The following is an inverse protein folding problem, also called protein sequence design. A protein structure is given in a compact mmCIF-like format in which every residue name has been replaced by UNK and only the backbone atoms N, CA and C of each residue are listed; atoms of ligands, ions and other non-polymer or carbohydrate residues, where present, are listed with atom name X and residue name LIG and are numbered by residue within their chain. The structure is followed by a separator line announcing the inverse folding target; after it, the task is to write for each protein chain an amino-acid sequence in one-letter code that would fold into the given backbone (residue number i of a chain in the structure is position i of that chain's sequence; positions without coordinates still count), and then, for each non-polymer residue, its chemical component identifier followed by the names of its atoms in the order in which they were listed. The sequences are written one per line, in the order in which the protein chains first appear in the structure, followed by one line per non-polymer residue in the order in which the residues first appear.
data_IF_699720560891
#
_entry.id   IF_699720560891
#
_cell.length_a   1.000
_cell.length_b   1.000
_cell.length_c   1.000
_cell.angle_alpha   90.00
_cell.angle_beta   90.00
_cell.angle_gamma   90.00
#
_symmetry.space_group_name_H-M   'P 1'
#
loop_
_entity.id
_entity.type
_entity.pdbx_description
1 polymer ?
#
# COMPACT_ATOMS: atom_id res chain seq x y z
N UNK A 1 -18.85 35.04 19.28
CA UNK A 1 -20.14 34.37 18.48
C UNK A 1 -21.50 34.77 19.70
N UNK A 2 -21.43 36.02 20.78
CA UNK A 2 -22.66 35.73 20.99
C UNK A 2 -23.80 36.26 20.79
N UNK A 3 -23.92 36.23 19.72
CA UNK A 3 -25.04 37.12 18.72
C UNK A 3 -25.97 35.68 18.90
N UNK A 4 -25.32 34.56 18.92
CA UNK A 4 -26.02 33.18 18.59
C UNK A 4 -26.30 32.83 20.58
N UNK A 5 -27.67 32.65 20.31
CA UNK A 5 -27.97 31.93 21.64
C UNK A 5 -27.73 30.56 21.71
N UNK A 6 -27.26 29.63 20.68
CA UNK A 6 -26.62 28.32 21.33
C UNK A 6 -26.10 28.37 19.85
N UNK A 7 -25.08 27.22 19.84
CA UNK A 7 -23.76 27.00 18.76
C UNK A 7 -23.78 25.42 19.13
N UNK A 8 -23.84 24.48 17.91
CA UNK A 8 -23.58 23.18 17.94
C UNK A 8 -21.59 23.47 17.23
N UNK A 9 -20.51 22.88 18.10
CA UNK A 9 -20.04 22.35 17.43
C UNK A 9 -19.69 21.11 16.87
N UNK A 10 -18.83 21.31 16.24
CA UNK A 10 -18.51 19.77 15.25
C UNK A 10 -16.72 19.60 14.56
N UNK A 11 -15.97 18.72 15.20
CA UNK A 11 -14.87 19.07 14.57
C UNK A 11 -14.79 18.46 13.00
N UNK A 12 -13.70 18.75 12.35
CA UNK A 12 -13.77 18.90 10.74
C UNK A 12 -13.45 17.60 10.28
N UNK A 13 -13.54 16.40 11.03
CA UNK A 13 -13.10 14.76 10.99
C UNK A 13 -14.76 14.64 11.50
N UNK A 14 -15.81 14.91 11.50
CA UNK A 14 -17.26 14.32 11.51
C UNK A 14 -18.28 14.18 10.56
N UNK A 15 -18.93 14.00 10.53
CA UNK A 15 -19.91 13.78 9.44
C UNK A 15 -21.57 13.45 10.25
N UNK A 16 -22.05 14.93 9.39
CA UNK A 16 -23.54 14.34 9.49
C UNK A 16 -24.40 13.13 8.69
N UNK A 17 -25.26 12.47 8.87
CA UNK A 17 -25.73 11.71 7.99
C UNK A 17 -27.10 11.63 8.66
N UNK A 18 -27.74 12.25 9.39
CA UNK A 18 -29.32 12.79 9.83
C UNK A 18 -28.91 14.35 10.23
N UNK A 19 -30.56 14.62 9.90
CA UNK A 19 -30.40 15.91 11.10
C UNK A 19 -30.59 15.88 12.34
N UNK A 20 -29.87 16.72 12.84
CA UNK A 20 -29.27 16.98 14.46
C UNK A 20 -29.43 18.47 15.03
N UNK A 21 -30.90 19.03 14.42
CA UNK A 21 -31.69 20.36 14.36
C UNK A 21 -31.99 19.60 16.35
N UNK A 22 -32.26 19.03 16.43
CA UNK A 22 -33.19 18.95 18.19
C UNK A 22 -32.02 19.24 19.16
N UNK A 23 -30.95 18.95 18.76
CA UNK A 23 -29.60 19.18 19.63
C UNK A 23 -29.60 20.77 19.81
N UNK A 24 -30.18 21.64 19.50
CA UNK A 24 -30.66 22.86 20.07
C UNK A 24 -31.40 22.99 20.57
N UNK A 25 -32.29 21.98 21.30
CA UNK A 25 -32.81 21.76 22.74
C UNK A 25 -32.20 21.88 23.77
N UNK A 26 -30.50 21.08 23.42
CA UNK A 26 -30.08 20.67 24.94
C UNK A 26 -29.73 21.79 25.74
N UNK A 27 -29.40 21.73 26.93
CA UNK A 27 -29.04 22.71 28.03
C UNK A 27 -27.61 23.63 27.30
N UNK A 28 -26.88 24.29 28.78
CA UNK A 28 -25.87 25.49 28.62
C UNK A 28 -24.65 24.86 27.90
N UNK A 29 -24.74 23.72 28.41
CA UNK A 29 -22.79 22.73 27.52
C UNK A 29 -23.68 20.72 27.70
N UNK A 30 -23.38 20.76 26.08
CA UNK A 30 -23.79 19.41 26.28
C UNK A 30 -22.65 18.75 25.34
N UNK A 31 -22.53 17.45 25.68
CA UNK A 31 -21.20 16.59 24.27
C UNK A 31 -21.50 15.15 24.84
N UNK A 32 -20.50 14.50 24.14
CA UNK A 32 -20.97 13.25 24.46
C UNK A 32 -19.98 12.49 25.46
N UNK A 33 -20.39 11.62 25.91
CA UNK A 33 -19.50 10.98 26.84
C UNK A 33 -19.14 9.66 26.61
N UNK A 34 -17.37 9.73 26.72
CA UNK A 34 -17.01 7.77 26.51
C UNK A 34 -16.66 6.84 26.76
N UNK A 35 -16.32 5.97 26.44
CA UNK A 35 -16.14 4.96 27.57
C UNK A 35 -14.93 5.79 28.40
N UNK A 36 -14.93 4.97 29.11
CA UNK A 36 -13.72 5.86 30.54
C UNK A 36 -14.38 7.55 31.14
N UNK A 37 -15.46 7.43 31.15
CA UNK A 37 -16.27 9.00 32.30
C UNK A 37 -15.81 10.27 31.84
N UNK A 38 -15.26 10.25 30.49
CA UNK A 38 -14.86 11.45 30.22
C UNK A 38 -15.45 11.84 28.87
N UNK A 39 -15.74 13.15 28.80
CA UNK A 39 -16.47 14.20 27.42
C UNK A 39 -15.49 13.63 26.28
N UNK A 40 -16.12 13.52 24.77
CA UNK A 40 -15.46 14.12 23.54
C UNK A 40 -15.99 15.12 23.48
N UNK A 41 -15.22 15.59 22.96
CA UNK A 41 -15.34 17.29 22.33
C UNK A 41 -15.24 17.52 20.86
N UNK A 42 -15.70 16.25 20.09
CA UNK A 42 -15.52 16.85 19.07
C UNK A 42 -17.07 17.12 18.91
N UNK A 43 -18.20 16.79 19.46
CA UNK A 43 -19.86 17.27 19.04
C UNK A 43 -19.92 18.00 20.80
N UNK A 44 -20.66 19.33 20.57
CA UNK A 44 -20.61 19.82 21.68
C UNK A 44 -21.91 20.43 20.94
N UNK A 45 -22.28 21.08 21.96
CA UNK A 45 -23.62 22.26 21.95
C UNK A 45 -23.35 22.84 23.26
N UNK A 46 -23.33 24.21 22.89
CA UNK A 46 -22.69 25.31 23.90
C UNK A 46 -24.00 26.83 23.55
N UNK A 47 -24.05 27.48 25.11
CA UNK A 47 -24.81 28.46 25.36
C UNK A 47 -23.50 29.55 25.21
N UNK A 48 -23.28 30.15 23.99
CA UNK A 48 -21.99 31.38 23.62
C UNK A 48 -22.04 32.68 25.11
N UNK A 49 -20.53 32.37 26.05
CA UNK A 49 -20.80 33.90 27.05
C UNK A 49 -19.67 33.69 26.91
N UNK A 50 -19.34 34.90 26.84
CA UNK A 50 -18.50 35.87 27.22
C UNK A 50 -17.73 35.61 28.69
N UNK A 51 -18.07 35.66 29.65
CA UNK A 51 -17.75 35.34 30.77
C UNK A 51 -17.15 33.98 31.22
N UNK A 52 -18.09 32.93 30.27
CA UNK A 52 -17.31 31.44 30.25
C UNK A 52 -16.62 31.39 29.78
N UNK A 53 -16.24 32.23 28.41
CA UNK A 53 -14.95 31.95 28.18
C UNK A 53 -13.93 32.94 28.64
N UNK A 54 -13.65 33.93 28.79
CA UNK A 54 -13.02 34.57 30.09
C UNK A 54 -12.21 33.90 31.21
N UNK A 55 -13.27 33.02 31.69
CA UNK A 55 -12.58 32.27 33.05
C UNK A 55 -12.22 31.42 32.60
N UNK A 56 -12.44 30.65 31.36
CA UNK A 56 -11.63 29.56 30.46
C UNK A 56 -10.62 29.61 30.29
N UNK A 57 -10.34 31.33 29.81
CA UNK A 57 -8.84 31.66 29.21
C UNK A 57 -7.97 32.01 30.26
N UNK A 58 -8.40 32.40 31.58
CA UNK A 58 -8.00 32.45 32.68
C UNK A 58 -7.58 31.01 33.40
N UNK A 59 -8.10 30.01 32.69
CA UNK A 59 -7.39 28.57 33.33
C UNK A 59 -6.49 27.92 32.60
N UNK A 60 -6.27 28.40 31.13
CA UNK A 60 -5.81 27.96 30.36
C UNK A 60 -4.23 27.46 30.35
N UNK A 61 -3.63 28.04 31.50
CA UNK A 61 -2.08 28.05 31.66
C UNK A 61 -2.30 27.20 33.11
N UNK A 62 -3.29 27.13 34.10
CA UNK A 62 -3.18 26.59 35.10
C UNK A 62 -4.23 25.12 35.28
N UNK A 63 -5.18 24.79 34.88
CA UNK A 63 -5.48 23.57 34.55
C UNK A 63 -5.08 22.64 33.53
N UNK A 64 -4.98 21.42 34.10
CA UNK A 64 -4.09 20.05 33.92
C UNK A 64 -5.40 19.72 32.41
N UNK A 65 -4.54 19.38 31.31
CA UNK A 65 -4.78 18.96 29.92
C UNK A 65 -4.52 17.58 30.00
N UNK A 66 -4.49 16.22 30.39
CA UNK A 66 -3.96 15.24 29.80
C UNK A 66 -4.32 14.91 28.83
N UNK A 67 -4.85 15.49 27.40
CA UNK A 67 -4.24 15.02 25.81
C UNK A 67 -3.10 16.15 25.73
N UNK A 68 -3.01 17.22 26.32
CA UNK A 68 -2.26 18.47 25.91
C UNK A 68 -3.33 19.39 24.78
N UNK A 69 -4.25 18.95 24.56
CA UNK A 69 -5.67 19.69 23.90
C UNK A 69 -6.70 19.92 24.44
N UNK A 70 -7.82 20.28 23.52
CA UNK A 70 -9.20 21.20 23.96
C UNK A 70 -10.33 20.32 24.96
N UNK A 71 -9.90 18.73 24.41
CA UNK A 71 -10.59 17.49 24.83
C UNK A 71 -10.17 17.39 26.82
N UNK A 72 -9.04 17.46 26.56
CA UNK A 72 -8.24 17.43 28.16
C UNK A 72 -8.50 18.25 29.13
N UNK A 73 -8.50 19.59 28.96
CA UNK A 73 -8.87 20.67 29.11
C UNK A 73 -10.29 21.07 29.69
N UNK A 74 -11.16 20.71 29.01
CA UNK A 74 -12.65 20.66 28.55
C UNK A 74 -13.10 19.26 30.13
N UNK A 75 -12.92 18.38 29.76
CA UNK A 75 -12.97 17.53 31.22
C UNK A 75 -12.41 17.69 32.42
N UNK A 76 -11.07 18.69 32.45
CA UNK A 76 -11.09 19.20 33.40
C UNK A 76 -11.95 20.65 34.24
N UNK A 77 -12.35 21.43 33.19
CA UNK A 77 -13.62 22.32 33.39
C UNK A 77 -14.70 22.18 33.88
N UNK A 78 -15.16 21.01 33.36
CA UNK A 78 -16.72 20.30 33.17
C UNK A 78 -16.51 19.49 34.19
N UNK A 79 -15.81 19.00 35.49
CA UNK A 79 -15.50 18.08 36.23
C UNK A 79 -16.80 16.73 37.12
N UNK A 80 -18.09 18.13 36.56
CA UNK A 80 -19.31 17.22 37.34
C UNK A 80 -19.95 16.54 35.90
N UNK A 81 -19.20 17.03 34.44
CA UNK A 81 -19.94 16.58 32.99
C UNK A 81 -20.27 14.88 33.60
N UNK A 82 -19.43 13.57 34.45
CA UNK A 82 -19.83 12.17 33.79
C UNK A 82 -20.98 12.02 34.88
N UNK A 83 -21.63 13.35 35.76
CA UNK A 83 -22.80 13.17 36.59
C UNK A 83 -24.01 13.43 35.88
N UNK A 84 -23.58 14.46 34.53
CA UNK A 84 -25.05 14.76 33.78
C UNK A 84 -26.00 14.53 33.50
N UNK A 85 -26.99 14.98 33.08
CA UNK A 85 -28.00 13.84 32.76
C UNK A 85 -28.15 13.82 31.26
N UNK A 86 -28.84 12.25 30.60
CA UNK A 86 -28.81 12.45 29.62
C UNK A 86 -29.39 13.54 28.91
N UNK A 87 -29.12 13.52 28.20
CA UNK A 87 -30.34 14.60 27.08
C UNK A 87 -31.36 13.48 26.04
N UNK A 88 -32.32 14.30 26.14
CA UNK A 88 -34.14 13.20 25.97
C UNK A 88 -34.86 14.25 24.69
N UNK A 89 -34.39 14.28 23.83
CA UNK A 89 -34.77 15.39 22.72
C UNK A 89 -36.37 14.79 22.38
N UNK A 90 -37.09 14.05 22.76
CA UNK A 90 -38.10 13.66 22.79
C UNK A 90 -39.05 14.09 23.70
N UNK A 91 -38.76 14.73 24.79
CA UNK A 91 -39.51 15.39 25.86
C UNK A 91 -40.19 16.36 25.29
N UNK A 92 -41.69 16.41 26.03
CA UNK A 92 -42.60 17.56 25.40
C UNK A 92 -42.25 18.96 25.96
N UNK A 93 -42.89 19.99 25.34
CA UNK A 93 -42.47 21.17 26.04
C UNK A 93 -42.87 21.79 27.05
N UNK A 94 -44.00 20.60 27.68
CA UNK A 94 -44.31 21.17 28.97
C UNK A 94 -43.28 20.21 30.34
N UNK A 95 -42.61 18.84 29.84
CA UNK A 95 -41.92 18.27 30.98
C UNK A 95 -40.40 19.58 30.32
N UNK A 96 -40.17 20.03 29.49
CA UNK A 96 -39.10 20.81 29.35
C UNK A 96 -38.89 22.14 30.28
N UNK A 97 -40.10 22.32 30.38
CA UNK A 97 -40.42 24.19 31.21
C UNK A 97 -41.05 23.70 32.58
N UNK A 98 -40.89 22.65 33.00
CA UNK A 98 -41.31 22.43 34.42
C UNK A 98 -40.34 21.71 34.96
N UNK A 99 -38.83 22.09 34.05
CA UNK A 99 -37.60 21.59 34.86
C UNK A 99 -36.59 22.95 34.82
N UNK A 100 -35.76 23.17 35.69
CA UNK A 100 -34.94 24.16 35.48
C UNK A 100 -34.03 23.62 34.45
N UNK A 101 -32.89 24.64 33.54
CA UNK A 101 -32.49 24.70 32.39
C UNK A 101 -30.93 23.89 32.73
N UNK A 102 -30.50 22.56 32.48
CA UNK A 102 -29.48 22.18 32.97
C UNK A 102 -28.17 22.36 32.30
N UNK A 103 -26.94 22.77 33.33
CA UNK A 103 -26.06 23.22 32.97
C UNK A 103 -25.25 21.94 32.16
N UNK A 104 -25.02 21.16 32.33
CA UNK A 104 -24.45 20.34 31.53
C UNK A 104 -25.80 18.86 30.84
N UNK A 105 -25.44 18.31 29.97
CA UNK A 105 -26.22 17.35 29.35
C UNK A 105 -25.37 16.27 28.79
N UNK A 106 -25.26 15.07 28.75
CA UNK A 106 -24.72 13.82 27.97
C UNK A 106 -25.46 13.81 26.74
N UNK A 107 -25.56 13.99 25.46
CA UNK A 107 -25.33 13.70 24.09
C UNK A 107 -25.23 12.01 24.19
N UNK A 108 -26.29 11.42 23.75
CA UNK A 108 -26.16 9.78 23.13
C UNK A 108 -25.15 9.34 22.05
N UNK A 109 -24.58 9.05 22.08
CA UNK A 109 -23.57 7.87 20.96
C UNK A 109 -24.11 8.16 20.01
N UNK A 110 -25.69 8.33 19.41
CA UNK A 110 -26.04 8.66 18.02
C UNK A 110 -26.09 10.05 17.14
N UNK A 111 -24.87 10.53 18.74
CA UNK A 111 -24.69 12.12 17.78
C UNK A 111 -23.48 12.16 18.12
N UNK A 112 -22.42 11.63 18.25
CA UNK A 112 -20.96 11.24 18.12
C UNK A 112 -20.79 10.19 18.42
N UNK A 113 -20.86 9.08 17.12
CA UNK A 113 -20.26 7.94 16.81
C UNK A 113 -18.90 7.45 16.44
N UNK A 114 -18.19 6.68 17.85
CA UNK A 114 -16.85 6.80 17.39
C UNK A 114 -16.43 5.61 15.94
N UNK A 115 -16.11 6.04 15.32
CA UNK A 115 -15.16 4.94 14.37
C UNK A 115 -13.99 4.31 14.88
N UNK A 116 -13.36 4.44 15.87
CA UNK A 116 -12.27 3.62 16.72
C UNK A 116 -13.15 2.77 17.60
N UNK A 117 -14.11 3.08 18.25
CA UNK A 117 -14.93 1.56 19.03
C UNK A 117 -15.40 0.74 18.01
N UNK A 118 -15.97 1.60 16.87
CA UNK A 118 -16.31 0.27 15.67
C UNK A 118 -15.65 -0.24 15.01
N UNK A 119 -14.25 0.12 14.87
CA UNK A 119 -13.25 -0.98 14.13
C UNK A 119 -12.60 -1.60 15.53
N UNK A 120 -12.51 -1.54 16.55
CA UNK A 120 -12.64 -2.55 17.82
C UNK A 120 -13.80 -3.41 18.60
N UNK A 121 -15.03 -3.06 17.84
CA UNK A 121 -16.52 -3.46 17.95
C UNK A 121 -16.74 -4.64 16.50
N UNK A 122 -16.44 -4.36 15.71
CA UNK A 122 -16.74 -4.29 14.43
C UNK A 122 -18.29 -4.53 14.18
N UNK A 123 -18.82 -3.84 14.81
CA UNK A 123 -20.26 -3.31 14.98
C UNK A 123 -20.30 -1.72 15.50
N UNK A 124 -21.54 -0.91 15.01
CA UNK A 124 -22.20 0.12 16.00
C UNK A 124 -22.37 -0.44 17.54
N UNK A 125 -22.32 0.21 18.55
CA UNK A 125 -22.91 -0.26 19.94
C UNK A 125 -24.36 0.24 19.74
N UNK A 126 -24.77 1.34 18.48
CA UNK A 126 -26.27 1.67 18.84
C UNK A 126 -26.94 1.35 17.24
N UNK A 127 -28.07 1.38 16.68
CA UNK A 127 -28.81 1.24 15.70
C UNK A 127 -28.08 2.03 14.85
N UNK A 128 -28.14 1.58 13.90
CA UNK A 128 -26.80 2.18 12.48
C UNK A 128 -27.86 2.72 11.55
N UNK A 129 -29.12 2.41 11.86
CA UNK A 129 -29.91 3.38 10.84
C UNK A 129 -30.72 4.42 12.24
N UNK A 130 -30.24 4.55 13.38
CA UNK A 130 -30.68 5.92 14.57
C UNK A 130 -29.70 6.72 14.11
N UNK A 131 -28.43 6.48 13.66
CA UNK A 131 -27.16 7.77 13.76
C UNK A 131 -27.25 9.07 13.46
N UNK A 132 -26.70 10.05 13.46
CA UNK A 132 -26.84 11.25 13.55
C UNK A 132 -25.41 11.93 13.43
N UNK A 133 -24.29 11.41 13.56
CA UNK A 133 -23.06 12.15 13.24
C UNK A 133 -22.24 10.63 13.66
N UNK A 134 -21.11 10.97 12.47
CA UNK A 134 -20.09 9.78 12.84
C UNK A 134 -18.71 10.53 13.05
N UNK A 135 -17.74 10.29 13.95
CA UNK A 135 -16.73 10.95 14.00
C UNK A 135 -15.77 10.08 13.84
N UNK A 136 -14.11 10.25 13.31
CA UNK A 136 -13.38 9.53 12.56
C UNK A 136 -12.14 9.94 13.78
N UNK A 137 -12.42 9.56 15.31
CA UNK A 137 -11.81 9.20 16.31
C UNK A 137 -10.18 8.95 16.05
N UNK A 138 -10.02 8.27 15.49
CA UNK A 138 -8.76 7.61 15.02
C UNK A 138 -7.74 8.10 14.35
N UNK A 139 -6.63 9.26 15.61
CA UNK A 139 -5.32 9.93 14.83
C UNK A 139 -5.81 10.12 13.86
N UNK A 140 -4.28 9.36 13.49
CA UNK A 140 -3.63 9.51 12.20
C UNK A 140 -4.29 8.57 11.06
N UNK A 141 -5.55 8.36 11.16
CA UNK A 141 -6.36 7.85 10.11
C UNK A 141 -7.43 8.61 9.88
N UNK A 142 -7.23 9.29 8.84
CA UNK A 142 -8.64 10.41 8.86
C UNK A 142 -9.35 9.90 7.33
N UNK A 143 -10.61 10.01 6.90
CA UNK A 143 -11.23 9.49 6.15
C UNK A 143 -10.94 10.46 4.50
N UNK A 144 -10.30 11.44 4.49
CA UNK A 144 -9.71 11.99 3.51
C UNK A 144 -8.67 11.73 2.77
N UNK A 145 -8.12 10.66 4.03
CA UNK A 145 -6.76 9.86 3.22
C UNK A 145 -7.09 8.81 2.15
N UNK A 146 -6.53 8.86 1.23
CA UNK A 146 -7.15 7.40 0.12
C UNK A 146 -7.01 5.86 0.75
N UNK A 147 -5.66 5.76 1.40
CA UNK A 147 -5.06 4.49 1.90
C UNK A 147 -5.83 4.22 3.02
N UNK A 148 -6.54 5.21 3.76
CA UNK A 148 -7.48 4.75 5.09
C UNK A 148 -8.98 3.90 4.24
N UNK A 149 -9.15 4.17 3.44
CA UNK A 149 -10.60 3.35 3.15
C UNK A 149 -10.15 1.97 3.07
N UNK A 150 -9.18 1.14 3.04
CA UNK A 150 -8.91 -0.32 3.04
C UNK A 150 -8.66 -0.63 4.32
N UNK A 151 -8.44 -0.15 5.34
CA UNK A 151 -8.13 -0.10 7.02
C UNK A 151 -9.30 0.19 7.87
N UNK A 152 -10.16 1.37 7.25
CA UNK A 152 -11.03 1.89 8.27
C UNK A 152 -12.63 1.87 7.74
N UNK A 153 -13.68 1.15 8.15
CA UNK A 153 -14.96 1.45 7.81
C UNK A 153 -15.53 2.70 8.78
N UNK A 154 -16.73 3.45 8.55
CA UNK A 154 -17.14 3.40 6.85
C UNK A 154 -16.41 4.56 6.49
N UNK A 155 -15.55 4.36 6.02
CA UNK A 155 -15.03 5.48 5.09
C UNK A 155 -15.31 5.99 3.79
N UNK A 156 -16.32 5.07 3.25
CA UNK A 156 -17.46 5.23 1.99
C UNK A 156 -18.44 6.19 2.06
N UNK A 157 -19.25 6.39 3.68
CA UNK A 157 -20.43 7.08 3.88
C UNK A 157 -19.19 8.46 3.76
N UNK A 158 -17.73 8.83 4.10
CA UNK A 158 -17.54 10.22 3.76
C UNK A 158 -17.16 10.45 2.77
N UNK A 159 -17.15 9.95 1.67
CA UNK A 159 -16.68 9.70 0.56
C UNK A 159 -18.00 10.13 -0.72
N UNK A 160 -18.76 9.69 -0.17
CA UNK A 160 -20.05 9.60 -0.62
C UNK A 160 -20.52 11.10 -0.78
N UNK A 161 -20.60 11.77 0.75
CA UNK A 161 -20.70 12.72 0.79
C UNK A 161 -19.86 14.02 0.30
N UNK A 162 -18.44 13.38 0.23
CA UNK A 162 -17.34 14.38 0.17
C UNK A 162 -17.57 14.68 -1.65
N UNK A 163 -18.14 13.61 -2.58
CA UNK A 163 -18.31 13.69 -3.85
C UNK A 163 -19.59 14.40 -4.57
N UNK A 164 -20.73 14.51 -3.34
CA UNK A 164 -21.41 15.31 -3.60
C UNK A 164 -21.46 17.29 -3.53
N UNK A 165 -19.98 17.72 -2.78
CA UNK A 165 -19.92 18.63 -2.66
C UNK A 165 -19.77 19.91 -3.65
N UNK A 166 -20.82 20.57 -3.27
CA UNK A 166 -20.60 21.87 -4.50
C UNK A 166 -18.95 22.66 -3.95
N UNK A 167 -18.51 23.34 -5.07
CA UNK A 167 -17.52 23.73 -5.24
C UNK A 167 -17.83 24.96 -4.49
N UNK A 168 -16.75 25.03 -3.27
CA UNK A 168 -16.41 26.12 -2.62
C UNK A 168 -15.24 26.94 -3.07
N UNK A 169 -14.57 26.72 -3.52
CA UNK A 169 -13.76 27.33 -4.35
C UNK A 169 -13.06 27.16 -5.95
N UNK A 170 -12.48 27.69 -6.58
CA UNK A 170 -12.27 27.11 -7.90
C UNK A 170 -11.97 25.81 -8.35
N UNK A 171 -12.49 24.82 -8.98
CA UNK A 171 -11.91 23.73 -8.76
C UNK A 171 -12.23 22.81 -7.45
N UNK A 172 -12.98 22.97 -6.59
CA UNK A 172 -13.11 22.11 -5.38
C UNK A 172 -13.90 21.36 -5.38
N UNK A 173 -14.81 21.44 -6.18
CA UNK A 173 -16.05 20.47 -6.24
C UNK A 173 -15.87 18.91 -6.03
N UNK A 174 -16.55 18.31 -5.38
CA UNK A 174 -16.50 16.75 -5.46
C UNK A 174 -15.47 16.73 -4.20
N UNK A 175 -14.49 17.67 -3.37
CA UNK A 175 -13.51 17.46 -2.41
C UNK A 175 -12.51 17.56 -3.47
N UNK A 176 -12.21 18.10 -4.48
CA UNK A 176 -10.80 17.64 -5.42
C UNK A 176 -10.11 18.67 -5.37
N UNK A 177 -8.65 18.98 -5.88
CA UNK A 177 -7.73 19.85 -5.31
C UNK A 177 -7.25 19.87 -7.04
N UNK A 178 -7.08 21.20 -7.90
CA UNK A 178 -6.89 20.98 -9.22
C UNK A 178 -5.70 21.12 -9.48
N UNK A 179 -4.45 21.17 -8.57
CA UNK A 179 -2.68 20.85 -7.85
C UNK A 179 -3.28 19.25 -8.38
N UNK A 180 -3.43 18.98 -7.42
CA UNK A 180 -3.61 17.39 -7.04
C UNK A 180 -4.18 16.75 -8.69
N UNK A 181 -5.04 16.79 -9.28
CA UNK A 181 -5.94 17.00 -10.40
C UNK A 181 -4.91 16.26 -11.46
N UNK A 182 -4.00 17.48 -11.53
CA UNK A 182 -3.24 17.95 -12.37
C UNK A 182 -1.57 16.69 -12.27
N UNK A 183 -1.52 16.47 -11.24
CA UNK A 183 -0.02 15.91 -10.77
C UNK A 183 -1.15 14.39 -10.70
N UNK A 184 -2.16 14.01 -10.28
CA UNK A 184 -2.32 12.67 -10.89
C UNK A 184 -2.62 12.00 -12.09
N UNK A 185 -2.71 13.25 -13.34
CA UNK A 185 -2.77 12.66 -14.62
C UNK A 185 -1.08 12.56 -14.95
N UNK A 186 -0.38 13.60 -14.78
CA UNK A 186 0.71 13.29 -14.91
C UNK A 186 1.25 12.05 -14.03
N UNK A 187 1.51 11.59 -13.24
CA UNK A 187 1.70 11.03 -12.27
C UNK A 187 1.33 9.03 -13.22
N UNK A 188 -0.06 9.52 -13.79
CA UNK A 188 -0.91 7.72 -14.32
C UNK A 188 -0.31 7.61 -15.92
N UNK A 189 0.42 8.67 -16.90
CA UNK A 189 0.90 8.78 -17.87
C UNK A 189 2.11 8.13 -17.77
N UNK A 190 3.12 8.62 -16.83
CA UNK A 190 4.10 8.91 -17.17
C UNK A 190 4.87 6.90 -16.98
N UNK A 191 4.34 6.16 -16.29
CA UNK A 191 4.77 4.52 -16.18
C UNK A 191 4.68 3.86 -17.69
N UNK A 192 3.39 4.05 -18.17
CA UNK A 192 3.35 3.51 -19.33
C UNK A 192 3.81 4.55 -20.60
N UNK A 193 4.11 5.30 -20.54
CA UNK A 193 5.27 6.67 -21.73
C UNK A 193 6.61 5.62 -21.12
N UNK A 194 6.86 5.27 -20.26
CA UNK A 194 8.43 5.11 -19.88
C UNK A 194 8.66 3.90 -20.64
N UNK A 195 7.57 2.66 -20.18
CA UNK A 195 7.38 1.66 -20.86
C UNK A 195 7.15 1.19 -22.02
N UNK A 196 6.77 2.16 -23.07
CA UNK A 196 6.85 2.19 -24.24
C UNK A 196 8.40 2.69 -25.15
N UNK A 197 8.60 3.88 -24.25
CA UNK A 197 9.82 4.34 -24.78
C UNK A 197 11.03 3.33 -24.35
N UNK A 198 11.05 2.17 -23.35
CA UNK A 198 12.35 0.98 -23.25
C UNK A 198 11.74 0.18 -24.28
N UNK A 199 10.63 0.06 -24.53
CA UNK A 199 10.27 -1.09 -25.53
C UNK A 199 10.51 -0.53 -26.79
N UNK A 200 10.13 0.50 -27.51
CA UNK A 200 10.47 1.36 -28.44
C UNK A 200 12.23 1.35 -28.66
N UNK A 201 12.74 1.84 -27.71
CA UNK A 201 14.29 1.61 -27.99
C UNK A 201 14.71 0.22 -28.09
N UNK A 202 14.26 -0.55 -27.69
CA UNK A 202 14.90 -1.90 -27.74
C UNK A 202 13.78 -2.43 -29.41
N UNK A 203 12.99 -1.99 -29.77
CA UNK A 203 12.79 -2.78 -30.87
C UNK A 203 13.42 -1.94 -31.91
N UNK A 204 13.80 -0.59 -31.86
CA UNK A 204 15.17 -0.06 -32.74
C UNK A 204 16.21 -0.65 -32.89
N UNK A 205 16.76 -1.67 -31.88
CA UNK A 205 18.12 -2.19 -31.77
C UNK A 205 17.75 -3.13 -32.32
N UNK A 206 16.68 -3.84 -32.43
CA UNK A 206 16.25 -4.79 -32.67
C UNK A 206 15.96 -4.52 -34.39
N UNK A 207 15.47 -3.38 -34.51
CA UNK A 207 15.51 -3.07 -36.48
C UNK A 207 16.72 -3.24 -37.28
N UNK A 208 17.84 -3.00 -36.69
CA UNK A 208 19.17 -3.38 -37.58
C UNK A 208 19.57 -4.54 -37.80
N UNK A 209 18.79 -5.77 -37.38
CA UNK A 209 18.90 -7.36 -37.33
C UNK A 209 17.08 -7.75 -37.75
N UNK A 210 16.60 -6.72 -38.35
CA UNK A 210 15.06 -7.56 -38.59
C UNK A 210 14.44 -7.43 -40.07
N UNK A 211 15.59 -7.25 -40.98
CA UNK A 211 15.98 -7.50 -42.37
C UNK A 211 15.95 -9.13 -42.81
N UNK A 212 15.26 -9.97 -41.67
CA UNK A 212 16.06 -11.49 -41.92
C UNK A 212 14.68 -11.99 -41.00
N UNK A 213 14.14 -11.76 -40.32
CA UNK A 213 13.48 -12.09 -39.54
C UNK A 213 11.48 -12.41 -39.14
N UNK A 214 11.02 -11.81 -40.58
CA UNK A 214 9.73 -11.46 -40.51
C UNK A 214 9.29 -13.19 -41.51
N UNK A 215 9.90 -14.28 -41.26
CA UNK A 215 9.06 -15.80 -41.92
C UNK A 215 8.88 -17.01 -41.19
N UNK A 216 9.21 -17.08 -39.88
CA UNK A 216 8.91 -18.35 -39.12
C UNK A 216 8.95 -18.81 -38.00
N UNK A 217 9.03 -17.85 -37.09
CA UNK A 217 9.26 -18.13 -35.39
C UNK A 217 8.07 -18.67 -34.67
N UNK A 218 6.39 -17.96 -34.92
CA UNK A 218 5.67 -18.44 -34.04
C UNK A 218 4.89 -19.69 -34.07
N UNK A 219 4.68 -19.93 -35.47
CA UNK A 219 3.85 -20.70 -36.08
C UNK A 219 4.73 -22.58 -35.90
N UNK A 220 5.79 -22.33 -35.74
CA UNK A 220 7.18 -23.32 -34.88
C UNK A 220 7.07 -23.41 -33.91
N UNK A 221 7.10 -22.38 -32.75
CA UNK A 221 6.97 -22.47 -30.96
C UNK A 221 5.80 -22.99 -30.73
N UNK A 222 4.76 -22.83 -31.70
CA UNK A 222 2.94 -23.76 -31.30
C UNK A 222 3.23 -24.60 -31.34
N UNK A 223 3.85 -25.45 -32.84
CA UNK A 223 3.94 -26.97 -33.03
C UNK A 223 4.92 -27.55 -32.26
N UNK A 224 5.96 -26.96 -31.71
CA UNK A 224 6.96 -27.83 -30.68
C UNK A 224 5.93 -27.91 -29.46
N UNK A 225 5.20 -27.12 -28.90
CA UNK A 225 4.42 -27.49 -27.24
C UNK A 225 3.57 -28.42 -28.22
N UNK A 226 2.90 -28.20 -29.11
CA UNK A 226 1.70 -29.54 -29.52
C UNK A 226 2.25 -30.70 -29.12
N UNK A 227 3.33 -31.15 -29.96
CA UNK A 227 4.29 -32.11 -29.96
C UNK A 227 4.69 -32.69 -28.59
N UNK A 228 5.10 -31.57 -27.44
CA UNK A 228 5.65 -32.34 -26.24
C UNK A 228 4.32 -32.77 -25.25
N UNK A 229 3.10 -32.09 -25.55
CA UNK A 229 1.91 -32.59 -25.12
C UNK A 229 1.13 -33.51 -25.68
N UNK A 230 1.59 -34.46 -26.88
CA UNK A 230 0.93 -35.62 -27.01
C UNK A 230 1.96 -36.14 -26.66
N UNK A 231 3.41 -36.57 -26.75
CA UNK A 231 3.98 -37.80 -26.28
C UNK A 231 4.65 -37.71 -24.50
N UNK A 232 4.54 -36.78 -23.89
CA UNK A 232 4.97 -37.12 -22.44
C UNK A 232 3.87 -37.99 -21.65
N UNK A 233 3.86 -39.30 -21.64
CA UNK A 233 3.34 -39.34 -20.43
C UNK A 233 3.89 -39.61 -18.84
N UNK A 234 2.43 -38.78 -17.99
CA UNK A 234 2.85 -39.47 -16.57
C UNK A 234 3.95 -38.62 -16.04
N UNK A 235 3.93 -37.50 -15.09
CA UNK A 235 4.57 -37.50 -14.06
C UNK A 235 4.56 -38.29 -12.34
N UNK A 236 4.97 -39.00 -11.89
CA UNK A 236 4.83 -39.14 -10.67
C UNK A 236 5.44 -37.92 -9.78
N UNK A 237 4.32 -37.74 -8.92
CA UNK A 237 4.19 -37.19 -7.68
C UNK A 237 5.30 -37.74 -6.46
N UNK A 238 6.49 -36.95 -6.28
CA UNK A 238 7.21 -37.68 -4.61
C UNK A 238 6.76 -36.51 -3.56
N UNK A 239 6.55 -36.78 -2.82
CA UNK A 239 5.92 -36.31 -1.68
C UNK A 239 6.74 -35.60 -0.77
N UNK A 240 6.26 -34.51 0.01
CA UNK A 240 7.35 -33.92 1.31
C UNK A 240 7.48 -34.93 2.42
N UNK A 241 8.45 -35.52 2.56
CA UNK A 241 8.85 -35.81 4.08
C UNK A 241 9.72 -34.49 4.72
N UNK A 242 9.57 -34.79 5.79
CA UNK A 242 9.94 -33.82 7.59
C UNK A 242 10.69 -35.49 7.72
N UNK A 243 11.75 -35.49 7.78
CA UNK A 243 12.25 -35.67 9.34
C UNK A 243 14.01 -35.11 9.52
N UNK A 244 14.38 -34.54 10.68
CA UNK A 244 15.84 -34.65 11.09
C UNK A 244 16.65 -36.00 11.33
N UNK A 245 18.13 -35.56 11.20
CA UNK A 245 18.77 -36.10 11.80
C UNK A 245 20.19 -36.04 10.81
N UNK A 246 21.59 -35.09 11.01
CA UNK A 246 22.91 -35.32 10.58
C UNK A 246 23.18 -36.44 9.83
N UNK A 247 24.24 -36.12 9.33
CA UNK A 247 24.97 -36.77 8.48
C UNK A 247 25.49 -36.49 6.88
N UNK A 248 26.89 -35.84 6.64
CA UNK A 248 27.84 -35.98 5.26
C UNK A 248 27.08 -36.22 3.89
N UNK A 249 27.45 -35.82 3.40
CA UNK A 249 27.73 -35.95 1.82
C UNK A 249 26.65 -36.38 1.04
N UNK A 250 26.50 -35.54 0.41
CA UNK A 250 25.49 -35.24 -1.43
C UNK A 250 25.95 -34.04 -1.84
N UNK A 251 26.94 -35.06 -2.37
CA UNK A 251 28.08 -33.91 -3.13
C UNK A 251 26.98 -33.78 -4.56
N UNK A 252 26.82 -32.71 -4.77
CA UNK A 252 25.91 -32.23 -6.24
C UNK A 252 27.71 -31.82 -7.17
N UNK A 253 27.69 -32.88 -7.81
CA UNK A 253 28.48 -33.14 -8.87
C UNK A 253 27.71 -32.31 -10.57
N UNK A 254 28.25 -31.28 -10.80
CA UNK A 254 29.86 -30.81 -11.30
C UNK A 254 29.91 -29.62 -12.14
N UNK A 255 30.42 -28.44 -11.57
CA UNK A 255 31.35 -27.62 -12.62
C UNK A 255 30.69 -26.09 -12.34
N UNK A 256 29.26 -25.74 -11.90
CA UNK A 256 29.29 -24.68 -11.96
C UNK A 256 28.99 -23.98 -10.73
N UNK A 257 29.37 -24.60 -9.39
CA UNK A 257 29.44 -23.80 -8.11
C UNK A 257 30.47 -23.29 -7.59
N UNK A 258 31.91 -23.44 -8.99
CA UNK A 258 33.07 -22.63 -8.30
C UNK A 258 33.30 -20.97 -8.84
N UNK A 259 31.90 -20.62 -9.95
CA UNK A 259 32.32 -19.51 -10.45
C UNK A 259 31.46 -18.02 -9.99
N UNK A 260 30.34 -18.38 -8.85
CA UNK A 260 29.34 -17.52 -8.52
C UNK A 260 30.21 -17.47 -7.44
N UNK A 261 30.14 -15.86 -6.51
CA UNK A 261 30.58 -15.49 -5.41
C UNK A 261 29.23 -15.83 -4.43
N UNK A 262 30.08 -16.57 -3.40
CA UNK A 262 28.84 -17.18 -2.22
C UNK A 262 28.27 -16.31 -1.44
N UNK A 263 28.57 -14.94 -1.51
CA UNK A 263 28.05 -14.09 -0.94
C UNK A 263 27.11 -13.23 -1.57
N UNK A 264 27.04 -13.64 -3.16
CA UNK A 264 26.16 -12.94 -4.21
C UNK A 264 24.05 -13.36 -3.66
N UNK A 265 23.80 -14.53 -3.37
CA UNK A 265 22.79 -14.64 -2.66
C UNK A 265 22.17 -13.87 -1.67
N UNK A 266 22.57 -13.82 -0.62
CA UNK A 266 22.07 -13.09 0.26
C UNK A 266 22.30 -11.65 -0.07
N UNK A 267 23.67 -10.89 -0.76
CA UNK A 267 23.53 -9.53 -0.90
C UNK A 267 22.24 -9.52 -1.72
N UNK A 268 21.44 -10.18 -2.69
CA UNK A 268 20.76 -10.00 -3.86
C UNK A 268 19.26 -9.92 -3.05
N UNK A 269 18.96 -10.84 -2.05
CA UNK A 269 18.19 -10.90 -0.35
C UNK A 269 18.05 -9.38 0.16
N UNK A 270 18.98 -9.06 0.75
CA UNK A 270 18.84 -7.44 1.13
C UNK A 270 18.73 -6.47 0.26
N UNK A 271 19.63 -6.48 -0.81
CA UNK A 271 18.84 -5.49 -1.70
C UNK A 271 17.53 -5.20 -2.25
N UNK A 272 17.07 -6.63 -2.52
CA UNK A 272 15.66 -7.02 -2.96
C UNK A 272 14.68 -5.86 -1.89
N UNK A 273 14.72 -6.32 -1.06
CA UNK A 273 13.95 -5.80 0.24
C UNK A 273 14.34 -4.52 0.28
N UNK A 274 15.33 -3.66 0.03
CA UNK A 274 15.35 -2.20 0.52
C UNK A 274 15.00 -2.03 -0.68
N UNK A 275 15.29 -1.98 -1.87
CA UNK A 275 14.36 -2.30 -3.29
C UNK A 275 12.86 -1.95 -2.77
N UNK A 276 12.64 -2.91 -3.03
CA UNK A 276 10.90 -2.56 -2.05
C UNK A 276 10.80 -2.16 -1.18
N UNK A 277 11.27 -1.47 -0.29
CA UNK A 277 10.42 -0.93 1.29
C UNK A 277 10.86 0.43 0.14
N UNK A 278 12.07 1.46 -0.51
CA UNK A 278 12.16 2.35 -1.28
C UNK A 278 11.08 2.44 -1.86
N UNK A 279 10.91 1.57 -2.93
CA UNK A 279 9.51 1.74 -4.08
C UNK A 279 8.20 1.97 -3.50
N UNK A 280 8.18 0.95 -2.23
CA UNK A 280 6.86 1.67 -1.20
C UNK A 280 7.11 3.04 -0.75
N UNK A 281 7.80 3.07 -0.05
CA UNK A 281 7.78 4.55 0.39
C UNK A 281 7.75 5.46 -0.31
N UNK A 282 8.47 5.83 -1.68
CA UNK A 282 8.61 6.65 -2.85
C UNK A 282 6.84 6.80 -3.47
N UNK A 283 6.35 5.92 -4.12
CA UNK A 283 5.06 5.43 -4.06
C UNK A 283 4.38 6.00 -3.25
N UNK A 284 4.53 5.80 -1.71
CA UNK A 284 2.91 6.54 -0.95
C UNK A 284 3.61 8.19 -0.68
N UNK A 285 4.82 8.24 -1.01
CA UNK A 285 5.40 10.10 -0.62
C UNK A 285 4.97 10.77 -2.15
N UNK A 286 4.55 9.87 -3.30
CA UNK A 286 4.39 10.97 -4.46
C UNK A 286 2.84 10.92 -4.73
N UNK A 287 2.08 10.16 -4.56
CA UNK A 287 0.97 9.78 -4.75
C UNK A 287 0.01 10.30 -3.47
N UNK A 288 -0.54 11.53 -3.97
CA UNK A 288 -1.61 12.47 -3.26
C UNK A 288 -2.46 12.19 -2.62
N UNK A 289 -2.55 12.45 -1.19
CA UNK A 289 -3.38 11.85 -0.06
C UNK A 289 -4.89 12.12 -0.25
N UNK A 290 -5.21 12.92 -0.46
CA UNK A 290 -6.55 13.70 -1.01
C UNK A 290 -7.00 13.10 -2.35
N UNK A 291 -6.72 11.80 -3.10
CA UNK A 291 -7.71 11.46 -3.44
C UNK A 291 -8.59 10.37 -3.39
N UNK A 292 -9.36 9.99 -4.41
CA UNK A 292 -10.12 9.02 -4.57
C UNK A 292 -9.31 7.57 -4.05
N UNK A 293 -9.90 6.55 -3.32
CA UNK A 293 -9.02 5.38 -2.86
C UNK A 293 -9.06 4.84 -3.55
N UNK A 294 -9.32 3.93 -4.93
CA UNK A 294 -8.99 3.76 -5.99
C UNK A 294 -7.86 4.40 -6.47
N UNK A 295 -8.09 5.54 -6.81
CA UNK A 295 -7.08 6.29 -7.50
C UNK A 295 -5.38 6.25 -7.04
N UNK A 296 -5.62 6.56 -5.41
CA UNK A 296 -4.65 6.37 -5.11
C UNK A 296 -3.91 4.54 -4.81
N UNK A 297 -4.75 4.25 -4.39
CA UNK A 297 -4.06 2.37 -4.47
C UNK A 297 -3.46 1.90 -5.99
N UNK A 298 -4.44 2.76 -7.07
CA UNK A 298 -3.40 2.03 -8.16
C UNK A 298 -2.73 2.42 -8.71
N UNK A 299 -2.30 3.89 -8.26
CA UNK A 299 -0.84 5.02 -8.74
C UNK A 299 -0.16 4.58 -7.55
N UNK A 300 -0.33 3.96 -6.13
CA UNK A 300 0.61 3.47 -4.90
C UNK A 300 1.53 2.51 -5.74
N UNK A 301 0.28 1.02 -6.55
CA UNK A 301 1.17 -0.02 -7.00
C UNK A 301 2.04 -0.33 -8.21
N UNK A 302 0.96 1.21 -9.09
CA UNK A 302 1.76 1.43 -10.44
C UNK A 302 3.32 2.05 -10.14
N UNK A 303 3.30 2.68 -9.34
CA UNK A 303 4.76 3.17 -9.41
C UNK A 303 5.90 2.45 -8.02
N UNK A 304 5.25 1.30 -7.01
CA UNK A 304 5.79 0.62 -6.30
C UNK A 304 6.30 -0.40 -7.50
N UNK A 305 5.69 -0.70 -8.43
CA UNK A 305 6.21 -2.12 -9.19
C UNK A 305 6.91 -1.29 -10.69
N UNK A 306 7.01 0.28 -10.91
CA UNK A 306 7.34 0.65 -12.12
C UNK A 306 8.69 0.73 -11.63
N UNK A 307 8.72 1.45 -10.16
CA UNK A 307 10.18 1.70 -9.23
C UNK A 307 10.89 0.48 -9.02
N UNK A 308 10.51 -0.44 -8.27
CA UNK A 308 10.91 -2.15 -8.45
C UNK A 308 11.27 -2.53 -9.62
N UNK A 309 10.72 -2.66 -10.71
CA UNK A 309 11.32 -2.98 -11.95
C UNK A 309 12.47 -2.39 -12.24
N UNK A 310 12.55 -0.92 -12.17
CA UNK A 310 13.84 -0.08 -12.60
C UNK A 310 15.06 -0.15 -11.76
N UNK A 311 14.55 -0.54 -10.03
CA UNK A 311 16.08 -0.39 -9.29
C UNK A 311 16.48 -1.60 -9.54
N UNK A 312 15.80 -2.97 -9.51
CA UNK A 312 15.97 -4.34 -8.80
C UNK A 312 16.63 -4.66 -10.26
N UNK A 313 15.62 -4.07 -11.67
CA UNK A 313 16.53 -4.79 -12.93
C UNK A 313 17.69 -4.03 -13.47
N UNK A 314 18.11 -2.75 -12.44
CA UNK A 314 19.33 -2.01 -12.92
C UNK A 314 20.39 -3.14 -11.67
N UNK A 315 20.15 -3.15 -10.71
CA UNK A 315 20.41 -3.85 -9.57
C UNK A 315 20.84 -5.59 -10.62
N UNK A 316 20.15 -6.66 -11.41
CA UNK A 316 20.40 -7.23 -11.74
C UNK A 316 21.27 -7.10 -13.20
N UNK A 317 21.00 -5.81 -13.79
CA UNK A 317 21.85 -5.67 -14.97
C UNK A 317 23.35 -5.83 -14.37
N UNK A 318 24.02 -4.72 -13.29
CA UNK A 318 25.01 -4.83 -12.56
C UNK A 318 25.52 -6.42 -12.37
N UNK A 319 24.61 -7.08 -12.21
CA UNK A 319 25.23 -8.24 -11.81
C UNK A 319 26.03 -9.21 -12.91
N UNK A 320 24.96 -8.96 -14.01
CA UNK A 320 24.91 -9.51 -15.43
C UNK A 320 27.11 -8.72 -15.64
N UNK A 321 26.92 -7.15 -15.80
CA UNK A 321 28.11 -6.68 -15.95
C UNK A 321 29.20 -7.53 -15.51
N UNK A 322 29.02 -7.69 -14.07
CA UNK A 322 30.08 -8.29 -12.99
C UNK A 322 30.62 -9.47 -13.49
N UNK A 323 29.25 -10.43 -13.66
CA UNK A 323 29.61 -11.48 -14.67
C UNK A 323 30.86 -11.79 -15.81
N UNK A 324 30.09 -10.72 -15.72
CA UNK A 324 31.49 -10.62 -18.02
C UNK A 324 32.37 -10.03 -17.59
N UNK A 325 32.59 -9.08 -16.45
CA UNK A 325 34.09 -8.67 -16.14
C UNK A 325 34.86 -9.72 -15.60
N UNK A 326 34.38 -10.95 -14.90
CA UNK A 326 35.03 -11.81 -13.95
C UNK A 326 35.35 -12.90 -15.00
N UNK A 327 34.55 -13.03 -16.06
CA UNK A 327 34.99 -14.18 -17.20
C UNK A 327 36.11 -13.66 -17.65
N UNK A 328 36.77 -12.12 -17.98
CA UNK A 328 37.54 -11.53 -18.54
C UNK A 328 39.17 -11.49 -18.05
N UNK A 329 38.78 -11.00 -16.62
CA UNK A 329 39.69 -11.49 -15.96
C UNK A 329 40.25 -12.94 -15.28
N UNK A 330 39.71 -14.28 -15.49
CA UNK A 330 40.39 -15.09 -15.20
C UNK A 330 40.96 -15.53 -16.60
N UNK A 331 41.20 -14.96 -17.65
CA UNK A 331 41.44 -15.75 -19.03
C UNK A 331 43.33 -14.85 -18.97
N UNK A 332 43.30 -14.21 -17.52
CA UNK A 332 45.19 -13.85 -17.56
C UNK A 332 46.12 -14.58 -17.04
N UNK A 333 45.62 -15.94 -16.82
CA UNK A 333 47.00 -16.39 -15.82
C UNK A 333 46.75 -18.12 -16.50
N UNK A 334 46.49 -18.49 -17.62
CA UNK A 334 46.73 -19.50 -18.36
C UNK A 334 47.51 -19.42 -19.64
N UNK A 335 48.95 -20.29 -19.40
CA UNK A 335 50.10 -19.91 -20.25
C UNK A 335 49.61 -21.03 -21.71
N UNK A 336 50.02 -21.26 -22.69
CA UNK A 336 49.82 -20.90 -24.31
C UNK A 336 50.46 -22.64 -24.35
N UNK A 337 49.67 -23.69 -24.06
CA UNK A 337 49.59 -25.34 -24.58
C UNK A 337 48.59 -25.92 -25.40
N UNK A 338 48.67 -26.31 -26.41
CA UNK A 338 48.12 -27.88 -27.17
C UNK A 338 46.71 -27.13 -27.97
N UNK A 339 47.08 -26.49 -29.20
CA UNK A 339 46.11 -26.70 -30.37
C UNK A 339 45.99 -28.24 -30.14
N UNK A 340 45.17 -28.98 -30.59
CA UNK A 340 43.93 -29.80 -31.38
C UNK A 340 42.99 -30.66 -31.21
N UNK A 341 42.11 -30.76 -32.33
CA UNK A 341 40.90 -31.34 -32.12
C UNK A 341 39.84 -31.09 -30.85
N UNK A 342 38.42 -31.80 -31.41
CA UNK A 342 37.80 -31.66 -32.44
C UNK A 342 36.51 -30.79 -32.91
N UNK A 343 36.49 -31.06 -34.14
CA UNK A 343 35.21 -30.22 -34.66
C UNK A 343 33.80 -31.24 -34.62
N UNK A 344 33.12 -30.86 -33.84
CA UNK A 344 31.86 -31.35 -33.94
C UNK A 344 30.53 -31.79 -32.99
N UNK A 345 30.00 -30.40 -32.70
CA UNK A 345 28.61 -30.04 -32.42
C UNK A 345 27.76 -29.14 -33.60
N UNK A 346 26.92 -29.43 -33.89
CA UNK A 346 25.83 -28.29 -34.40
C UNK A 346 25.76 -27.01 -33.94
N UNK A 347 25.61 -25.52 -34.37
CA UNK A 347 24.71 -24.72 -34.36
C UNK A 347 23.58 -25.19 -33.54
N UNK A 348 23.13 -25.39 -32.58
CA UNK A 348 21.55 -24.71 -32.51
C UNK A 348 22.10 -23.13 -31.96
N UNK A 349 21.16 -22.71 -32.54
CA UNK A 349 21.01 -21.15 -33.10
C UNK A 349 20.29 -20.51 -31.96
N UNK A 350 21.21 -20.00 -31.12
CA UNK A 350 20.94 -19.25 -29.39
C UNK A 350 19.97 -18.04 -30.13
N UNK A 351 18.48 -18.51 -30.80
CA UNK A 351 17.91 -17.01 -30.62
C UNK A 351 17.56 -16.56 -29.63
N UNK A 352 17.66 -15.15 -29.44
CA UNK A 352 17.58 -14.23 -28.08
C UNK A 352 16.23 -14.79 -27.33
N UNK A 353 17.01 -15.64 -26.37
CA UNK A 353 16.22 -16.37 -25.40
C UNK A 353 15.43 -14.88 -24.57
N UNK A 354 14.31 -14.78 -24.98
CA UNK A 354 13.20 -14.08 -23.82
C UNK A 354 13.66 -14.59 -22.47
N UNK A 355 13.95 -13.67 -21.07
CA UNK A 355 14.34 -14.27 -20.50
C UNK A 355 13.38 -14.62 -19.41
N UNK A 356 12.21 -15.74 -20.11
CA UNK A 356 11.37 -16.80 -19.34
C UNK A 356 10.97 -16.86 -17.55
N UNK A 357 12.21 -17.12 -17.18
CA UNK A 357 12.25 -16.83 -15.91
C UNK A 357 12.27 -15.62 -15.33
N UNK A 358 12.80 -14.72 -15.54
CA UNK A 358 12.98 -13.57 -14.72
C UNK A 358 11.30 -12.65 -15.27
N UNK A 359 10.51 -13.16 -16.12
CA UNK A 359 9.22 -13.02 -16.22
C UNK A 359 8.24 -13.93 -15.53
N UNK A 360 8.73 -15.07 -15.47
CA UNK A 360 7.65 -16.09 -14.30
C UNK A 360 7.92 -15.77 -12.80
N UNK A 361 9.13 -15.31 -12.34
CA UNK A 361 9.25 -14.71 -11.01
C UNK A 361 8.81 -13.43 -10.91
N UNK A 362 8.84 -12.33 -11.68
CA UNK A 362 8.09 -11.33 -11.70
C UNK A 362 6.89 -11.16 -11.22
N UNK A 363 6.08 -11.92 -12.24
CA UNK A 363 4.98 -12.13 -12.21
C UNK A 363 4.00 -12.35 -10.95
N UNK A 364 5.12 -13.86 -10.56
CA UNK A 364 4.50 -14.59 -9.39
C UNK A 364 4.42 -13.56 -7.88
N UNK A 365 5.67 -12.59 -7.95
CA UNK A 365 6.08 -11.35 -7.02
C UNK A 365 5.04 -10.40 -7.14
N UNK A 366 4.49 -9.85 -8.36
CA UNK A 366 3.77 -9.33 -8.40
C UNK A 366 2.17 -9.66 -7.97
N UNK A 367 1.20 -10.86 -8.43
CA UNK A 367 0.72 -11.52 -7.98
C UNK A 367 0.42 -11.38 -6.45
N UNK A 368 1.76 -12.52 -5.56
CA UNK A 368 1.69 -12.26 -4.38
C UNK A 368 1.65 -11.14 -3.80
N UNK A 369 2.31 -9.93 -4.32
CA UNK A 369 2.42 -8.30 -3.49
C UNK A 369 0.84 -7.83 -3.78
N UNK A 370 -0.10 -8.19 -4.66
CA UNK A 370 -1.28 -7.75 -5.11
C UNK A 370 -2.46 -8.38 -4.16
N UNK A 371 -2.42 -10.14 -4.28
CA UNK A 371 -3.08 -10.87 -3.57
C UNK A 371 -3.27 -10.69 -2.25
N UNK A 372 -1.85 -11.13 -1.52
CA UNK A 372 -1.99 -11.01 -0.18
C UNK A 372 -2.95 -9.77 0.62
N UNK A 373 -2.39 -8.42 0.10
CA UNK A 373 -3.10 -7.45 0.54
C UNK A 373 -4.67 -7.33 0.54
N UNK A 374 -5.11 -8.00 -0.47
CA UNK A 374 -6.53 -7.67 -0.83
C UNK A 374 -7.27 -8.76 -0.96
N UNK A 375 -6.60 -10.06 -0.03
CA UNK A 375 -7.10 -11.74 0.57
C UNK A 375 -8.65 -11.14 1.30
N UNK A 376 -7.67 -10.62 2.10
CA UNK A 376 -9.10 -10.01 3.67
C UNK A 376 -10.52 -9.68 2.30
N UNK A 377 -10.36 -8.24 2.04
CA UNK A 377 -11.34 -8.00 1.42
C UNK A 377 -12.30 -8.80 0.21
N UNK A 378 -11.41 -9.78 -0.53
CA UNK A 378 -12.14 -10.88 -1.31
C UNK A 378 -13.10 -11.96 -0.13
N UNK A 379 -12.31 -11.97 0.78
CA UNK A 379 -13.12 -12.94 1.74
C UNK A 379 -13.97 -12.49 2.16
N UNK A 380 -14.41 -10.50 2.59
CA UNK A 380 -15.36 -10.59 2.87
C UNK A 380 -15.21 -10.32 4.50
N UNK A 381 -13.79 -10.42 4.95
CA UNK A 381 -13.61 -10.33 6.22
C UNK A 381 -13.82 -8.78 6.40
N UNK A 382 -14.51 -8.43 7.77
CA UNK A 382 -14.52 -6.85 7.99
C UNK A 382 -13.92 -6.97 9.36
N UNK A 383 -13.51 -7.62 10.15
CA UNK A 383 -12.85 -7.37 11.90
C UNK A 383 -11.45 -7.05 11.25
N UNK A 384 -11.19 -5.79 11.65
CA UNK A 384 -9.80 -5.27 11.57
C UNK A 384 -8.54 -6.23 12.20
N UNK A 385 -8.68 -6.77 13.39
CA UNK A 385 -7.54 -7.74 13.66
C UNK A 385 -7.51 -9.29 12.18
N UNK A 386 -8.47 -9.58 12.30
CA UNK A 386 -8.52 -10.72 11.22
C UNK A 386 -7.65 -10.20 9.62
N UNK A 387 -8.18 -9.05 9.35
CA UNK A 387 -7.54 -8.55 7.96
C UNK A 387 -6.11 -8.39 8.27
N UNK A 388 -5.99 -7.51 9.42
CA UNK A 388 -4.43 -7.38 9.70
C UNK A 388 -3.51 -8.81 10.14
N UNK A 389 -4.03 -9.62 10.24
CA UNK A 389 -3.70 -10.67 10.57
C UNK A 389 -3.16 -11.80 9.58
N UNK A 390 -4.45 -11.63 8.51
CA UNK A 390 -4.23 -12.42 7.07
C UNK A 390 -3.45 -11.57 6.18
N UNK A 391 -3.70 -10.08 6.30
CA UNK A 391 -2.55 -9.03 5.02
C UNK A 391 -1.07 -9.41 5.87
N UNK A 392 -0.57 -9.84 7.03
CA UNK A 392 0.66 -10.39 7.79
C UNK A 392 0.67 -11.38 6.94
N UNK A 393 -0.21 -12.64 6.86
CA UNK A 393 0.53 -13.85 6.33
C UNK A 393 0.90 -14.01 4.87
N UNK A 394 0.11 -13.41 4.60
CA UNK A 394 0.65 -12.51 2.86
C UNK A 394 1.64 -12.23 2.60
N UNK A 395 1.71 -11.38 3.89
CA UNK A 395 2.95 -10.70 3.53
C UNK A 395 4.02 -11.72 3.58
N UNK A 396 4.16 -12.21 4.67
CA UNK A 396 5.24 -13.72 4.95
C UNK A 396 5.40 -14.89 2.98
N UNK A 397 4.15 -14.87 2.82
CA UNK A 397 3.94 -15.51 1.62
C UNK A 397 5.01 -14.65 0.78
N UNK A 398 4.86 -13.51 0.66
CA UNK A 398 5.22 -12.46 -0.68
C UNK A 398 6.50 -12.85 -0.17
N UNK A 399 7.72 -12.21 1.35
CA UNK A 399 8.79 -12.14 1.50
C UNK A 399 9.15 -13.36 0.87
N UNK A 400 8.49 -14.62 1.97
CA UNK A 400 9.69 -16.00 1.04
C UNK A 400 9.99 -16.24 0.26
N UNK A 401 8.66 -15.51 -0.76
CA UNK A 401 8.93 -15.47 -2.79
C UNK A 401 9.84 -15.09 -3.03
N UNK A 402 10.12 -14.00 -2.78
CA UNK A 402 10.81 -12.80 -2.94
C UNK A 402 12.45 -13.07 -2.46
N UNK A 403 12.66 -13.55 -0.92
CA UNK A 403 14.07 -14.27 -0.83
C UNK A 403 14.33 -15.27 -2.17
N UNK A 404 13.85 -16.25 -2.07
CA UNK A 404 13.80 -17.01 -3.06
C UNK A 404 14.50 -16.46 -4.45
N UNK A 405 13.37 -15.46 -4.88
CA UNK A 405 13.22 -15.29 -6.29
C UNK A 405 14.54 -13.98 -6.55
N UNK A 406 14.77 -13.49 -5.51
CA UNK A 406 16.21 -12.50 -5.83
C UNK A 406 17.33 -13.28 -5.98
N UNK A 407 17.58 -14.34 -4.96
CA UNK A 407 18.77 -14.99 -4.89
C UNK A 407 19.02 -15.51 -6.51
N UNK A 408 17.75 -16.26 -6.99
CA UNK A 408 17.68 -17.60 -7.99
C UNK A 408 18.06 -15.97 -9.43
N UNK A 409 17.89 -15.11 -9.34
CA UNK A 409 17.42 -14.01 -10.35
C UNK A 409 19.05 -13.56 -10.55
N UNK A 410 19.63 -13.30 -9.19
CA UNK A 410 20.76 -12.72 -9.50
C UNK A 410 21.87 -13.67 -9.23
N UNK A 411 21.70 -15.22 -9.12
CA UNK A 411 22.71 -15.85 -9.60
C UNK A 411 22.57 -15.98 -10.54
N UNK A 412 21.27 -16.34 -11.50
CA UNK A 412 21.15 -16.09 -13.10
C UNK A 412 21.66 -15.18 -14.23
N UNK A 413 21.50 -14.21 -13.29
CA UNK A 413 22.42 -13.16 -14.14
C UNK A 413 24.09 -12.67 -14.59
N UNK A 414 24.51 -13.25 -12.87
CA UNK A 414 25.52 -13.63 -13.14
C UNK A 414 26.41 -14.62 -14.20
N UNK A 415 25.29 -15.74 -14.17
CA UNK A 415 25.84 -16.75 -14.65
C UNK A 415 25.52 -16.26 -16.17
N UNK A 416 24.57 -15.93 -16.75
CA UNK A 416 24.33 -15.34 -18.26
C UNK A 416 25.65 -14.42 -18.41
N UNK A 417 25.98 -13.46 -17.50
CA UNK A 417 26.91 -12.45 -17.78
C UNK A 417 28.52 -13.01 -17.74
N UNK A 418 28.65 -14.60 -17.59
CA UNK A 418 29.92 -15.33 -17.71
C UNK A 418 29.35 -15.81 -19.17
N UNK A 419 28.12 -16.20 -19.52
CA UNK A 419 28.55 -17.09 -20.57
C UNK A 419 28.16 -16.38 -21.89
N UNK A 420 27.89 -14.96 -22.06
CA UNK A 420 28.03 -14.15 -23.14
C UNK A 420 29.46 -14.32 -23.45
N UNK A 421 30.15 -14.57 -23.42
CA UNK A 421 31.58 -14.77 -23.92
C UNK A 421 31.62 -15.46 -26.13
N UNK A 422 30.64 -15.77 -25.84
CA UNK A 422 30.01 -16.27 -27.19
C UNK A 422 30.12 -15.92 -28.60
N UNK A 423 29.33 -14.51 -28.46
CA UNK A 423 28.90 -13.70 -29.78
C UNK A 423 29.55 -12.08 -29.73
N UNK A 424 30.64 -11.15 -28.87
CA UNK A 424 31.10 -10.36 -29.03
C UNK A 424 32.50 -10.15 -29.32
N UNK A 425 32.56 -10.81 -30.27
CA UNK A 425 33.98 -10.38 -30.84
C UNK A 425 34.12 -9.39 -32.12
N UNK A 426 33.17 -7.98 -31.74
CA UNK A 426 33.08 -6.80 -32.87
C UNK A 426 31.68 -6.15 -31.85
N UNK A 427 32.74 -5.17 -31.71
CA UNK A 427 31.83 -3.75 -31.30
C UNK A 427 31.87 -3.04 -29.97
N UNK A 428 32.47 -2.38 -29.36
CA UNK A 428 32.46 -1.14 -28.62
C UNK A 428 31.54 -0.52 -29.39
N UNK A 429 30.76 0.14 -28.20
CA UNK A 429 30.67 1.59 -27.49
C UNK A 429 29.37 1.96 -26.75
N UNK A 430 29.37 2.24 -25.93
CA UNK A 430 28.47 3.51 -24.97
C UNK A 430 27.47 3.49 -24.40
N UNK A 431 26.74 2.93 -23.60
CA UNK A 431 25.85 3.53 -22.78
C UNK A 431 24.83 4.56 -22.31
N UNK A 432 23.26 3.93 -22.03
CA UNK A 432 22.76 5.27 -21.73
C UNK A 432 21.14 4.81 -22.02
N UNK A 433 20.33 3.90 -21.90
CA UNK A 433 18.74 4.19 -21.49
C UNK A 433 18.26 2.92 -20.41
#
# INVERSE_FOLDING_TARGET
MTNYKKVVYLDADTIVVKSIEDLFKCGKFCANLKHSERLNSGVMVLEPSEAIFNDMMSKVTTLPSYTGGDQGFLNSYYTGFPNAHVFEPNLSLEELKSRPVPEMQRLSTLYNADVGLYMLANKWMVNESELCVIHYTLGPLKPWDWWTSWLLKPVDVWQNVREQLEESLPGTGGGRNPNDDLLVKFLFLLPPFALLFCYYQSFLQTREYFGSFCRSSLCDSIRHMYYKIRYGGSLSYSGVSTSSTIGSNHQFSNGANTKVPIYLGGISVFVCFVVAAVSLGLALAIVPRQVMPWTGLLMMYEWTFTLFILLFGGYLYLVSIWGKTKATVGSFSSDPESLDYDSGKGHHRQGLSFDVATWRYGLVMAFLAVAGPSLPCLLGITALFARLGLMFVGGLVLASFMTYSSEHLAIRAFLKGLEDRGNTRSRSLCFLC
#
